data_IF_536488535598
#
_entry.id   IF_536488535598
#
_cell.length_a   1.000
_cell.length_b   1.000
_cell.length_c   1.000
_cell.angle_alpha   90.00
_cell.angle_beta   90.00
_cell.angle_gamma   90.00
#
_symmetry.space_group_name_H-M   'P 1'
#
loop_
_entity.id
_entity.type
_entity.pdbx_description
1 polymer ?
#
# COMPACT_ATOMS: atom_id res chain seq x y z
N UNK A 1 -2.99 -4.09 14.35
CA UNK A 1 -4.10 -4.03 15.44
C UNK A 1 -5.34 -3.82 14.71
N UNK A 2 -7.08 -4.36 14.54
CA UNK A 2 -8.01 -3.81 13.80
C UNK A 2 -8.98 -3.11 14.87
N UNK A 3 -9.67 -1.94 14.25
CA UNK A 3 -10.97 -1.22 14.56
C UNK A 3 -12.05 -1.19 13.72
N UNK A 4 -13.03 -1.20 14.06
CA UNK A 4 -14.42 -1.01 13.79
C UNK A 4 -14.46 0.63 13.36
N UNK A 5 -15.08 0.42 12.31
CA UNK A 5 -15.23 2.56 12.30
C UNK A 5 -16.23 2.78 11.25
N UNK A 6 -16.44 4.30 11.63
CA UNK A 6 -17.81 4.81 10.09
C UNK A 6 -17.32 4.40 8.83
N UNK A 7 -18.24 4.54 7.84
CA UNK A 7 -17.84 4.91 6.51
C UNK A 7 -17.40 5.84 6.18
N UNK A 8 -16.31 5.97 5.31
CA UNK A 8 -15.42 6.88 4.89
C UNK A 8 -15.23 7.44 3.63
N UNK A 9 -15.64 8.95 3.43
CA UNK A 9 -15.38 9.48 1.78
C UNK A 9 -14.62 8.36 1.03
N UNK A 10 -14.97 8.53 -0.41
CA UNK A 10 -16.91 9.14 -0.94
C UNK A 10 -17.39 8.09 -0.25
N UNK A 11 -17.51 7.33 0.61
CA UNK A 11 -18.73 6.25 0.53
C UNK A 11 -19.53 6.25 1.39
N UNK A 12 -19.73 7.90 2.39
CA UNK A 12 -20.41 8.16 3.52
C UNK A 12 -21.15 9.10 2.58
N UNK A 13 -21.00 9.78 1.47
CA UNK A 13 -21.79 10.72 0.74
C UNK A 13 -22.83 9.54 0.15
N UNK A 14 -22.32 8.27 -0.46
CA UNK A 14 -23.00 7.76 -1.59
C UNK A 14 -23.72 7.03 -0.36
N UNK A 15 -23.28 6.71 0.57
CA UNK A 15 -24.24 5.51 1.82
C UNK A 15 -25.81 7.29 2.51
N UNK A 16 -25.58 8.12 2.19
CA UNK A 16 -25.78 9.47 3.11
C UNK A 16 -27.52 9.69 1.60
N UNK A 17 -27.18 9.75 -0.01
CA UNK A 17 -27.67 9.53 -0.74
C UNK A 17 -28.70 7.96 -1.16
N UNK A 18 -28.73 7.51 -0.66
CA UNK A 18 -29.05 6.22 -0.62
C UNK A 18 -29.99 6.56 0.29
N UNK A 19 -29.54 6.91 1.68
CA UNK A 19 -30.68 6.95 2.72
C UNK A 19 -31.69 7.86 2.40
N UNK A 20 -31.19 8.90 1.73
CA UNK A 20 -32.07 9.90 1.07
C UNK A 20 -33.37 9.65 0.21
N UNK A 21 -32.58 8.65 -0.92
CA UNK A 21 -33.75 8.47 -1.93
C UNK A 21 -34.71 7.39 -0.98
N UNK A 22 -33.97 6.60 -0.18
CA UNK A 22 -34.85 5.85 0.50
C UNK A 22 -36.23 6.43 1.43
N UNK A 23 -35.79 7.92 1.65
CA UNK A 23 -36.83 8.59 2.68
C UNK A 23 -37.78 9.43 1.67
N UNK A 24 -37.35 9.40 1.01
CA UNK A 24 -38.11 10.19 -0.09
C UNK A 24 -39.18 9.42 -0.75
N UNK A 25 -39.22 8.09 -1.26
CA UNK A 25 -39.61 6.90 -1.75
C UNK A 25 -40.87 6.86 -1.04
N UNK A 26 -40.62 6.54 0.73
CA UNK A 26 -41.66 5.99 2.01
C UNK A 26 -42.78 6.95 1.84
N UNK A 27 -42.69 8.28 1.32
CA UNK A 27 -44.04 9.18 1.24
C UNK A 27 -44.51 8.85 0.02
N UNK A 28 -44.06 8.12 -0.95
CA UNK A 28 -44.54 7.70 -2.49
C UNK A 28 -44.72 5.88 -2.40
N UNK A 29 -45.19 5.87 -1.65
CA UNK A 29 -45.77 4.04 -1.85
C UNK A 29 -44.65 3.27 -2.33
N UNK A 30 -43.66 3.16 -2.72
CA UNK A 30 -42.29 2.21 -3.35
C UNK A 30 -41.35 2.21 -2.04
N UNK A 31 -41.37 0.77 -1.77
CA UNK A 31 -40.29 0.59 -0.54
C UNK A 31 -38.65 0.23 -1.00
N UNK A 32 -38.59 -0.02 -2.67
CA UNK A 32 -37.18 -0.31 -2.49
C UNK A 32 -36.47 0.67 -3.95
N UNK A 33 -35.25 1.42 -3.51
CA UNK A 33 -34.27 1.81 -4.22
C UNK A 33 -33.60 0.87 -5.24
N UNK A 34 -33.07 1.43 -6.58
CA UNK A 34 -33.05 1.04 -7.61
C UNK A 34 -31.71 1.21 -8.35
N UNK A 35 -30.45 0.86 -7.74
CA UNK A 35 -29.46 1.45 -8.01
C UNK A 35 -28.82 0.62 -9.06
N UNK A 36 -28.18 1.46 -10.33
CA UNK A 36 -27.38 0.66 -11.59
C UNK A 36 -26.46 1.28 -11.03
N UNK A 37 -24.87 -0.33 -11.20
CA UNK A 37 -23.72 -0.02 -11.42
C UNK A 37 -23.45 -0.53 -12.86
N UNK A 38 -22.54 1.19 -13.54
CA UNK A 38 -22.79 1.73 -14.61
C UNK A 38 -23.66 0.77 -15.85
N UNK A 39 -23.90 0.60 -17.08
CA UNK A 39 -24.75 0.85 -17.85
C UNK A 39 -26.01 0.45 -17.21
N UNK A 40 -27.45 1.48 -17.48
CA UNK A 40 -28.42 0.54 -16.49
C UNK A 40 -29.19 -0.75 -17.78
N UNK A 41 -29.72 -1.64 -17.56
CA UNK A 41 -29.89 -2.38 -18.06
C UNK A 41 -30.90 -2.42 -19.07
N UNK A 42 -31.02 -2.61 -20.29
CA UNK A 42 -31.83 -2.29 -21.82
C UNK A 42 -31.21 -0.79 -22.38
N UNK A 43 -30.33 -0.05 -21.90
CA UNK A 43 -30.20 1.17 -22.32
C UNK A 43 -28.86 0.72 -23.05
N UNK A 44 -28.77 1.59 -24.19
CA UNK A 44 -28.07 1.63 -25.55
C UNK A 44 -26.05 2.18 -24.92
N UNK A 45 -25.17 1.61 -25.45
CA UNK A 45 -24.03 2.33 -24.55
C UNK A 45 -23.29 3.56 -24.64
N UNK A 46 -24.13 4.18 -25.94
CA UNK A 46 -23.59 5.14 -26.34
C UNK A 46 -25.13 6.17 -26.06
N UNK A 47 -25.97 5.79 -26.90
CA UNK A 47 -27.25 6.23 -26.82
C UNK A 47 -28.33 6.56 -25.98
N UNK A 48 -28.35 5.63 -24.63
CA UNK A 48 -29.06 5.54 -23.73
C UNK A 48 -30.31 4.50 -23.72
N UNK A 49 -31.12 5.15 -23.78
CA UNK A 49 -32.41 4.40 -23.17
C UNK A 49 -33.52 4.59 -24.71
N UNK A 50 -32.92 3.99 -26.05
CA UNK A 50 -33.28 4.49 -26.75
C UNK A 50 -34.88 4.17 -27.23
N UNK A 51 -35.96 3.06 -26.51
CA UNK A 51 -36.95 2.30 -26.85
C UNK A 51 -37.55 3.03 -25.70
N UNK A 52 -37.15 3.48 -24.70
CA UNK A 52 -37.99 3.57 -23.17
C UNK A 52 -38.13 2.83 -22.39
N UNK A 53 -37.82 0.92 -23.11
CA UNK A 53 -38.21 0.15 -21.92
C UNK A 53 -37.21 -0.15 -20.92
N UNK A 54 -35.38 0.93 -21.20
CA UNK A 54 -34.96 0.48 -20.33
C UNK A 54 -35.06 0.24 -18.50
N UNK A 55 -34.31 -0.37 -17.92
CA UNK A 55 -34.48 0.23 -16.52
C UNK A 55 -34.40 1.53 -16.02
N UNK A 56 -34.96 2.00 -15.69
CA UNK A 56 -35.02 3.57 -14.45
C UNK A 56 -34.58 3.37 -13.37
N UNK A 57 -33.24 3.31 -13.58
CA UNK A 57 -32.54 3.56 -11.42
C UNK A 57 -33.04 4.65 -11.28
N UNK A 58 -33.12 4.59 -9.87
CA UNK A 58 -32.85 5.88 -8.85
C UNK A 58 -31.94 6.63 -8.56
N UNK A 59 -30.66 5.70 -8.62
CA UNK A 59 -29.12 6.46 -8.99
C UNK A 59 -28.38 5.09 -10.15
N UNK A 60 -27.53 6.28 -10.30
CA UNK A 60 -26.08 5.61 -11.52
C UNK A 60 -24.76 5.69 -10.54
N UNK A 61 -24.33 4.74 -10.90
CA UNK A 61 -22.91 4.78 -9.48
C UNK A 61 -21.94 3.92 -11.02
N UNK A 62 -20.89 4.74 -11.78
CA UNK A 62 -20.37 4.33 -12.45
C UNK A 62 -18.92 4.09 -11.89
N UNK A 63 -18.01 3.23 -11.87
CA UNK A 63 -16.64 2.51 -11.58
C UNK A 63 -15.88 2.84 -12.51
N UNK A 64 -16.48 3.51 -13.20
CA UNK A 64 -14.94 3.09 -14.57
C UNK A 64 -15.76 5.12 -15.06
N UNK A 65 -14.85 5.32 -16.21
CA UNK A 65 -14.67 6.15 -17.16
C UNK A 65 -16.63 6.61 -17.40
N UNK A 66 -17.13 7.37 -17.41
CA UNK A 66 -18.91 7.23 -17.79
C UNK A 66 -19.00 6.94 -19.12
N UNK A 67 -19.86 6.24 -19.76
CA UNK A 67 -19.71 5.84 -20.85
C UNK A 67 -20.83 6.94 -21.32
N UNK A 68 -21.10 7.07 -22.39
CA UNK A 68 -21.88 7.86 -23.06
C UNK A 68 -22.84 8.44 -22.82
N UNK A 69 -23.69 7.11 -22.36
CA UNK A 69 -24.86 7.10 -22.17
C UNK A 69 -25.16 7.66 -20.83
N UNK A 70 -24.09 7.24 -19.74
CA UNK A 70 -24.78 7.89 -18.74
C UNK A 70 -24.36 9.66 -18.53
N UNK A 71 -24.23 10.34 -19.70
CA UNK A 71 -24.48 11.37 -19.50
C UNK A 71 -26.04 12.14 -19.78
N UNK A 72 -26.41 11.10 -20.01
CA UNK A 72 -28.13 11.26 -20.95
C UNK A 72 -28.73 10.52 -19.63
N UNK A 73 -28.45 10.12 -18.26
CA UNK A 73 -28.99 9.87 -16.94
C UNK A 73 -29.04 11.47 -15.89
N UNK A 74 -30.75 11.75 -16.16
CA UNK A 74 -31.02 12.53 -15.31
C UNK A 74 -31.05 12.05 -13.89
N UNK A 75 -30.64 12.52 -12.80
CA UNK A 75 -30.57 12.19 -11.80
C UNK A 75 -29.43 12.15 -10.55
N UNK A 76 -29.64 11.45 -9.34
CA UNK A 76 -28.26 10.90 -8.69
C UNK A 76 -27.21 10.32 -9.04
N UNK A 77 -26.30 10.78 -9.31
CA UNK A 77 -24.98 9.86 -10.04
C UNK A 77 -23.84 10.18 -8.92
N UNK A 78 -23.03 8.79 -8.93
CA UNK A 78 -21.41 8.77 -8.44
C UNK A 78 -20.54 8.02 -9.85
N UNK A 79 -19.66 9.00 -10.09
CA UNK A 79 -18.81 8.95 -10.85
C UNK A 79 -17.34 8.76 -10.56
N UNK A 80 -16.51 7.33 -10.18
CA UNK A 80 -15.46 6.81 -9.68
C UNK A 80 -14.20 7.28 -10.42
N UNK A 81 -14.39 6.97 -12.04
CA UNK A 81 -13.77 6.84 -13.16
C UNK A 81 -12.84 8.38 -13.86
N UNK A 82 -13.88 9.25 -12.63
CA UNK A 82 -13.21 10.53 -12.91
C UNK A 82 -12.64 11.38 -11.87
N UNK A 83 -12.03 10.44 -11.10
CA UNK A 83 -10.82 10.94 -10.19
C UNK A 83 -9.14 10.80 -10.24
N UNK A 84 -9.15 10.26 -11.94
CA UNK A 84 -8.19 9.97 -12.88
C UNK A 84 -7.86 11.06 -13.35
N UNK A 85 -6.42 11.37 -12.20
CA UNK A 85 -5.59 12.33 -13.21
C UNK A 85 -4.44 11.91 -14.22
N UNK A 86 -4.33 12.33 -15.66
CA UNK A 86 -3.41 12.09 -16.35
C UNK A 86 -2.26 13.08 -16.07
N UNK A 87 -1.04 11.67 -15.95
CA UNK A 87 0.29 11.70 -15.40
C UNK A 87 1.24 12.43 -16.38
N UNK A 88 1.85 13.20 -16.03
CA UNK A 88 2.58 14.81 -17.15
C UNK A 88 4.13 13.94 -16.51
N UNK A 89 4.85 13.58 -17.34
CA UNK A 89 6.31 12.94 -16.72
C UNK A 89 7.18 12.80 -18.02
N UNK A 90 8.64 12.57 -18.04
CA UNK A 90 9.89 12.61 -18.82
C UNK A 90 9.26 11.22 -19.14
N UNK A 91 9.77 10.94 -20.41
CA UNK A 91 9.76 9.37 -21.21
C UNK A 91 11.22 9.13 -20.60
N UNK A 92 10.70 7.54 -20.09
CA UNK A 92 11.49 6.55 -19.17
C UNK A 92 11.89 5.61 -20.67
N UNK A 93 13.05 5.69 -21.49
CA UNK A 93 13.18 4.71 -22.58
C UNK A 93 14.55 4.22 -21.73
N UNK A 94 15.54 3.07 -22.49
CA UNK A 94 16.15 2.37 -22.46
C UNK A 94 17.86 2.75 -22.37
N UNK A 95 17.73 4.03 -23.12
CA UNK A 95 19.17 4.92 -22.53
C UNK A 95 19.11 5.25 -21.77
N UNK A 96 18.05 5.93 -20.77
CA UNK A 96 17.97 6.16 -18.85
C UNK A 96 18.39 5.18 -18.21
N UNK A 97 17.85 3.72 -18.93
CA UNK A 97 17.81 2.63 -17.49
C UNK A 97 19.56 2.73 -17.11
N UNK A 98 20.22 2.64 -16.13
CA UNK A 98 21.42 1.98 -15.10
C UNK A 98 21.53 0.91 -15.97
N UNK A 99 22.74 0.01 -16.27
CA UNK A 99 23.15 -1.28 -16.58
C UNK A 99 22.99 -2.33 -15.04
N UNK A 100 23.20 -1.87 -14.05
CA UNK A 100 22.54 -1.86 -12.17
C UNK A 100 21.52 -1.50 -11.96
N UNK A 101 20.35 -2.43 -11.81
CA UNK A 101 19.12 -2.22 -11.13
C UNK A 101 19.36 -1.83 -9.62
N UNK A 102 20.09 -1.87 -9.07
CA UNK A 102 20.13 -1.19 -7.86
C UNK A 102 20.78 0.47 -7.75
N UNK A 103 21.63 0.46 -9.04
CA UNK A 103 22.06 1.58 -9.10
C UNK A 103 20.62 3.02 -9.75
N UNK A 104 20.09 2.12 -10.95
CA UNK A 104 18.80 2.67 -10.99
C UNK A 104 18.11 3.15 -10.07
N UNK A 105 17.74 2.17 -9.34
CA UNK A 105 16.92 2.68 -8.07
C UNK A 105 17.27 3.50 -7.21
N UNK A 106 18.89 3.45 -6.65
CA UNK A 106 19.33 4.55 -6.07
C UNK A 106 19.24 6.48 -6.33
N UNK A 107 19.13 5.95 -7.53
CA UNK A 107 19.09 7.31 -8.54
C UNK A 107 17.88 7.68 -8.56
N UNK A 108 16.75 6.40 -8.78
CA UNK A 108 15.08 7.43 -8.45
C UNK A 108 15.04 7.55 -6.85
N UNK A 109 15.31 7.53 -6.31
CA UNK A 109 15.54 7.15 -4.78
C UNK A 109 15.78 8.86 -4.44
N UNK A 110 17.02 9.37 -4.66
CA UNK A 110 17.86 10.46 -4.75
C UNK A 110 16.80 11.19 -5.55
N UNK A 111 16.36 11.13 -6.75
CA UNK A 111 14.92 11.80 -7.25
C UNK A 111 13.79 12.24 -6.47
N UNK A 112 12.99 10.84 -5.68
CA UNK A 112 12.22 11.06 -4.80
C UNK A 112 12.36 12.03 -3.36
N UNK A 113 13.92 11.88 -2.82
CA UNK A 113 15.02 12.91 -1.73
C UNK A 113 14.49 14.43 -2.46
N UNK A 114 14.81 14.52 -3.71
CA UNK A 114 15.13 16.29 -3.64
C UNK A 114 14.05 16.60 -4.28
N UNK A 115 13.32 15.69 -4.50
CA UNK A 115 11.73 16.16 -4.77
C UNK A 115 10.57 16.69 -3.51
N UNK A 116 11.40 16.02 -2.58
CA UNK A 116 10.67 16.12 -0.96
C UNK A 116 9.70 16.18 -0.48
N UNK A 117 9.42 14.49 -0.91
CA UNK A 117 8.58 13.58 -1.23
C UNK A 117 7.88 13.45 0.13
N UNK A 118 7.27 12.49 0.49
CA UNK A 118 6.55 12.57 2.43
C UNK A 118 6.78 10.94 2.33
N UNK A 119 7.80 10.54 3.52
CA UNK A 119 9.04 9.45 3.50
C UNK A 119 9.12 9.00 2.37
N UNK A 120 9.89 9.29 1.90
CA UNK A 120 10.43 8.53 0.20
C UNK A 120 10.68 6.68 0.88
N UNK A 121 11.45 6.36 1.42
CA UNK A 121 11.56 5.11 2.56
C UNK A 121 10.62 4.29 2.72
N UNK A 122 9.38 4.68 2.79
CA UNK A 122 8.41 3.98 2.91
C UNK A 122 8.34 3.21 1.61
N UNK A 123 7.71 1.62 1.90
CA UNK A 123 7.64 0.79 0.98
C UNK A 123 6.60 -0.17 1.28
N UNK A 124 5.78 -0.50 0.50
CA UNK A 124 4.61 -1.94 0.69
C UNK A 124 5.34 -2.79 1.10
N UNK A 125 5.42 -3.49 1.97
CA UNK A 125 5.89 -4.96 2.09
C UNK A 125 4.58 -6.42 2.11
N UNK A 126 4.82 -7.38 0.74
CA UNK A 126 3.71 -8.03 0.53
C UNK A 126 4.33 -9.52 1.41
N UNK A 127 3.91 -10.18 1.74
CA UNK A 127 4.33 -11.35 2.45
C UNK A 127 3.32 -12.30 2.63
N UNK A 128 3.35 -13.40 2.20
CA UNK A 128 2.81 -15.02 2.10
C UNK A 128 3.19 -15.69 3.08
N UNK A 129 2.05 -16.44 4.09
CA UNK A 129 2.81 -17.71 4.82
C UNK A 129 2.87 -19.25 3.90
N UNK A 130 2.51 -20.28 4.69
CA UNK A 130 2.40 -21.61 4.06
C UNK A 130 0.94 -21.93 3.21
N UNK A 131 0.50 -20.96 3.93
CA UNK A 131 -1.45 -20.83 3.07
C UNK A 131 -1.43 -20.11 1.68
N UNK A 132 -0.26 -20.00 1.88
CA UNK A 132 -0.56 -18.68 0.56
C UNK A 132 -1.35 -17.68 0.06
N UNK A 133 -1.82 -17.20 1.65
CA UNK A 133 -2.40 -15.97 1.76
C UNK A 133 -1.73 -14.76 1.73
N UNK A 134 -1.64 -13.55 0.52
CA UNK A 134 -0.70 -12.71 0.78
C UNK A 134 -1.38 -11.67 1.93
N UNK A 135 -0.36 -11.08 2.65
CA UNK A 135 -0.51 -9.79 3.42
C UNK A 135 0.45 -8.62 2.90
N UNK A 136 -0.47 -7.52 3.25
CA UNK A 136 0.60 -6.06 2.62
C UNK A 136 0.29 -5.07 3.73
N UNK A 137 1.86 -4.41 3.97
CA UNK A 137 1.91 -3.45 5.02
C UNK A 137 2.58 -2.46 4.41
N UNK A 138 2.88 -1.17 5.22
CA UNK A 138 4.09 -0.40 5.21
C UNK A 138 5.08 -0.91 6.18
N UNK A 139 6.14 -0.80 5.60
CA UNK A 139 7.43 -0.73 6.42
C UNK A 139 8.19 0.35 6.01
N UNK A 140 9.69 1.07 6.41
CA UNK A 140 10.15 1.72 6.38
C UNK A 140 11.99 1.32 5.43
N UNK A 141 12.04 1.25 4.27
CA UNK A 141 13.45 0.95 3.83
C UNK A 141 14.52 1.99 5.07
N UNK A 142 15.50 1.01 5.54
CA UNK A 142 16.26 1.62 6.51
C UNK A 142 17.96 1.37 6.47
N UNK A 143 18.22 0.56 4.85
CA UNK A 143 19.00 0.35 4.34
C UNK A 143 18.89 -0.40 3.32
N UNK A 144 20.24 -0.07 2.04
CA UNK A 144 20.49 -0.68 0.88
C UNK A 144 21.90 -0.67 0.35
N UNK A 145 22.65 -1.65 0.85
CA UNK A 145 23.54 -2.28 0.10
C UNK A 145 23.56 -3.50 -1.01
N UNK A 146 24.74 -4.11 -1.08
CA UNK A 146 25.09 -5.35 -2.43
C UNK A 146 24.44 -6.04 -1.90
N UNK A 147 23.79 -6.78 -0.94
CA UNK A 147 23.06 -7.86 -0.86
C UNK A 147 21.88 -7.48 -0.09
N UNK A 148 21.15 -6.00 -0.90
CA UNK A 148 19.88 -5.45 -0.98
C UNK A 148 19.16 -4.86 0.08
N UNK A 149 17.90 -5.21 0.62
CA UNK A 149 17.27 -3.97 0.79
C UNK A 149 16.77 -4.39 2.48
N UNK A 150 16.90 -3.44 3.76
CA UNK A 150 16.88 -3.78 4.75
C UNK A 150 15.44 -3.12 5.72
N UNK A 151 14.98 -3.56 6.20
CA UNK A 151 13.72 -3.02 7.34
C UNK A 151 13.87 -4.28 8.62
N UNK A 152 13.26 -2.91 9.55
CA UNK A 152 13.32 -3.52 10.70
C UNK A 152 12.03 -3.64 11.17
N UNK A 153 11.96 -4.60 11.80
CA UNK A 153 9.74 -5.01 12.62
C UNK A 153 10.39 -6.18 14.05
N UNK A 154 9.14 -6.20 14.02
CA UNK A 154 9.04 -7.60 15.66
C UNK A 154 9.09 -8.86 14.88
N UNK A 155 9.78 -9.84 15.07
CA UNK A 155 9.92 -11.39 14.79
C UNK A 155 8.51 -12.19 14.81
N UNK A 156 8.12 -11.39 15.73
CA UNK A 156 6.83 -12.59 16.12
C UNK A 156 5.24 -11.74 15.75
N UNK A 157 5.65 -10.77 14.71
CA UNK A 157 4.67 -10.36 13.95
C UNK A 157 3.71 -10.65 13.07
N UNK A 158 2.96 -10.99 12.38
CA UNK A 158 2.37 -11.66 11.44
C UNK A 158 3.28 -11.67 10.17
N UNK A 159 3.26 -10.68 9.56
CA UNK A 159 4.98 -10.54 8.53
C UNK A 159 6.19 -11.60 8.95
N UNK A 160 6.52 -11.55 9.94
CA UNK A 160 7.79 -12.39 10.89
C UNK A 160 7.22 -13.77 10.94
N UNK A 161 5.83 -13.92 10.95
CA UNK A 161 5.75 -15.37 11.27
C UNK A 161 5.54 -16.26 9.34
N UNK A 162 4.74 -15.05 8.98
CA UNK A 162 4.93 -15.62 7.67
C UNK A 162 6.16 -15.42 6.56
N UNK A 163 7.39 -14.91 7.42
CA UNK A 163 8.74 -14.84 6.54
C UNK A 163 9.47 -16.28 7.18
N UNK A 164 9.21 -16.61 8.51
CA UNK A 164 9.36 -17.97 8.88
C UNK A 164 8.97 -19.33 8.33
N UNK A 165 7.54 -18.53 7.76
CA UNK A 165 7.56 -19.91 7.36
C UNK A 165 7.79 -20.14 5.25
N UNK A 166 7.67 -19.05 4.70
CA UNK A 166 8.47 -18.59 3.37
C UNK A 166 8.89 -17.20 3.35
N UNK A 167 10.42 -17.78 2.88
CA UNK A 167 11.45 -16.77 3.33
C UNK A 167 11.32 -16.08 1.80
N UNK A 168 9.94 -15.51 1.26
CA UNK A 168 10.27 -14.64 -0.07
C UNK A 168 9.12 -13.30 0.42
N UNK A 169 9.38 -12.22 0.03
CA UNK A 169 8.36 -11.25 -0.72
C UNK A 169 8.60 -10.37 -1.73
N UNK A 170 7.78 -9.61 -1.79
CA UNK A 170 7.91 -8.52 -2.57
C UNK A 170 7.75 -6.66 -2.18
N UNK A 171 8.41 -6.05 -2.57
CA UNK A 171 8.74 -4.40 -2.26
C UNK A 171 7.92 -3.67 -3.30
N UNK A 172 7.26 -3.09 -2.93
CA UNK A 172 6.73 -1.98 -3.40
C UNK A 172 6.64 -0.68 -3.27
N UNK A 173 7.47 0.00 -3.80
CA UNK A 173 7.78 2.06 -3.73
C UNK A 173 6.51 2.41 -4.17
N UNK A 174 5.78 3.74 -4.06
CA UNK A 174 5.06 4.33 -5.14
C UNK A 174 5.40 5.56 -4.77
N UNK A 175 6.08 6.36 -5.40
CA UNK A 175 6.00 7.73 -5.42
C UNK A 175 5.67 8.68 -6.17
N UNK A 176 4.57 8.86 -5.88
CA UNK A 176 2.98 9.37 -6.49
C UNK A 176 3.36 10.85 -6.98
N UNK A 177 4.10 11.80 -5.80
CA UNK A 177 4.73 13.30 -6.68
C UNK A 177 5.25 12.97 -7.89
N UNK A 178 6.18 11.50 -8.38
CA UNK A 178 6.99 11.57 -9.89
C UNK A 178 6.32 10.89 -10.98
N UNK A 179 5.06 9.81 -10.28
CA UNK A 179 4.21 9.01 -10.90
C UNK A 179 5.10 8.21 -11.58
N UNK A 180 5.85 7.76 -10.41
CA UNK A 180 6.63 6.16 -10.11
C UNK A 180 6.67 5.26 -9.35
N UNK A 181 6.17 3.88 -9.35
CA UNK A 181 6.56 2.74 -8.88
C UNK A 181 7.80 1.62 -9.33
N UNK A 182 8.56 1.60 -7.97
CA UNK A 182 9.20 0.25 -7.96
C UNK A 182 8.80 -1.07 -7.51
N UNK A 183 9.06 -1.80 -8.01
CA UNK A 183 8.68 -3.13 -7.68
C UNK A 183 9.95 -4.31 -7.01
N UNK A 184 10.20 -4.83 -6.10
CA UNK A 184 11.02 -5.23 -5.55
C UNK A 184 10.77 -6.91 -5.50
N UNK A 185 11.19 -7.85 -5.71
CA UNK A 185 10.64 -9.55 -5.39
C UNK A 185 12.25 -10.67 -5.11
N UNK A 186 12.02 -11.18 -4.10
CA UNK A 186 13.73 -12.14 -3.76
C UNK A 186 13.13 -12.72 -2.47
N UNK A 187 14.54 -13.52 -2.02
CA UNK A 187 14.20 -14.25 -0.87
C UNK A 187 14.94 -13.11 0.15
N UNK A 188 14.54 -13.39 1.37
CA UNK A 188 14.55 -12.73 2.74
C UNK A 188 15.01 -13.67 3.71
N UNK A 189 16.33 -12.73 4.18
CA UNK A 189 17.13 -12.97 5.40
C UNK A 189 17.01 -12.30 6.79
N UNK A 190 17.59 -12.65 7.90
CA UNK A 190 17.30 -11.90 8.97
C UNK A 190 19.05 -11.31 8.88
N UNK A 191 18.96 -10.10 9.31
CA UNK A 191 20.19 -9.44 9.49
C UNK A 191 21.24 -10.03 10.65
N UNK A 192 21.98 -9.91 10.63
CA UNK A 192 23.10 -10.09 12.41
C UNK A 192 22.47 -9.47 13.55
N UNK A 193 22.71 -10.85 14.08
CA UNK A 193 22.54 -10.16 15.60
C UNK A 193 22.96 -8.64 15.87
N UNK A 194 24.46 -8.39 15.19
CA UNK A 194 25.20 -7.12 16.10
C UNK A 194 24.26 -6.10 15.04
N UNK A 195 24.38 -6.19 13.56
CA UNK A 195 23.58 -5.46 12.61
C UNK A 195 22.34 -5.00 13.46
N UNK A 196 21.22 -5.71 13.63
CA UNK A 196 20.06 -5.82 14.85
C UNK A 196 20.45 -4.57 15.69
N UNK A 197 21.06 -5.07 16.80
CA UNK A 197 21.85 -4.24 17.94
C UNK A 197 22.32 -2.86 17.75
N UNK A 198 22.91 -2.94 16.57
CA UNK A 198 23.40 -1.81 16.24
C UNK A 198 22.37 -0.79 15.65
N UNK A 199 21.31 -0.97 14.95
CA UNK A 199 20.41 -0.01 14.29
C UNK A 199 19.44 0.14 15.65
N UNK A 200 19.53 -1.01 16.74
CA UNK A 200 18.33 -0.63 17.61
C UNK A 200 19.02 0.26 18.91
N UNK A 201 19.95 0.42 18.93
CA UNK A 201 20.51 1.77 19.87
C UNK A 201 21.13 2.98 18.77
N UNK A 202 20.64 3.13 17.82
CA UNK A 202 20.77 4.27 17.01
C UNK A 202 19.27 4.68 17.27
N UNK A 203 18.64 4.29 17.39
CA UNK A 203 16.92 4.62 17.35
C UNK A 203 16.71 5.77 18.50
N UNK A 204 15.62 6.45 18.73
CA UNK A 204 15.32 7.35 19.41
C UNK A 204 14.89 6.65 20.75
N UNK A 205 15.20 7.23 22.12
CA UNK A 205 15.12 6.23 23.42
C UNK A 205 13.56 5.79 23.05
N UNK A 206 12.66 6.71 23.44
CA UNK A 206 11.01 6.58 23.02
C UNK A 206 11.18 4.96 22.27
N UNK A 207 11.52 5.60 20.94
CA UNK A 207 11.26 4.24 19.75
C UNK A 207 11.96 2.45 20.45
N UNK A 208 13.05 2.93 21.12
CA UNK A 208 13.61 1.74 21.61
C UNK A 208 12.76 1.25 23.26
N UNK A 209 12.31 1.99 23.57
CA UNK A 209 10.99 1.45 24.59
C UNK A 209 9.61 0.94 23.86
N UNK A 210 9.25 1.85 22.86
CA UNK A 210 8.53 1.38 22.80
C UNK A 210 8.30 0.15 21.48
N UNK A 211 9.49 -0.57 21.37
CA UNK A 211 9.71 -1.83 20.55
C UNK A 211 10.22 -3.23 21.39
N UNK A 212 9.64 -2.63 22.73
CA UNK A 212 10.30 -3.68 23.94
C UNK A 212 8.17 -3.62 24.79
N UNK A 213 7.45 -2.37 24.47
CA UNK A 213 5.76 -2.49 24.51
C UNK A 213 5.09 -3.41 23.65
N UNK A 214 5.50 -3.18 22.32
CA UNK A 214 4.79 -3.51 21.17
C UNK A 214 4.78 -4.85 21.17
N UNK A 215 4.12 -5.79 21.24
CA UNK A 215 3.59 -7.46 21.17
C UNK A 215 2.63 -6.74 19.79
N UNK A 216 3.61 -6.50 18.78
CA UNK A 216 2.93 -6.32 17.52
C UNK A 216 1.93 -7.38 16.72
N UNK A 217 0.93 -6.96 16.72
CA UNK A 217 0.00 -7.80 16.15
C UNK A 217 -0.95 -9.36 16.58
N UNK A 218 -0.64 -8.93 18.44
CA UNK A 218 -1.61 -9.37 19.18
C UNK A 218 -2.47 -8.54 19.53
N UNK A 219 -4.08 -9.53 20.11
CA UNK A 219 -4.80 -8.25 20.69
C UNK A 219 -4.24 -8.07 21.98
N UNK A 220 -4.44 -7.03 22.29
CA UNK A 220 -4.80 -5.84 23.53
C UNK A 220 -6.09 -6.01 24.28
N UNK A 221 -6.21 -5.87 25.05
CA UNK A 221 -7.36 -5.59 25.81
C UNK A 221 -7.80 -4.31 25.31
N UNK A 222 -7.40 -3.23 25.84
CA UNK A 222 -7.07 -2.21 25.91
C UNK A 222 -5.66 -0.86 26.30
N UNK A 223 -6.01 0.18 25.57
CA UNK A 223 -5.10 1.11 25.24
C UNK A 223 -4.14 1.65 26.54
N UNK A 224 -4.61 1.47 27.73
CA UNK A 224 -4.25 2.39 28.78
C UNK A 224 -3.23 1.10 29.22
N UNK A 225 -3.21 0.17 29.08
CA UNK A 225 -2.27 -1.39 29.46
C UNK A 225 -1.02 -0.97 28.75
N UNK A 226 -0.74 -0.63 27.40
CA UNK A 226 0.19 0.00 26.68
C UNK A 226 0.76 1.25 27.11
N UNK A 227 0.26 2.00 27.84
CA UNK A 227 0.30 3.38 28.52
C UNK A 227 1.28 3.19 29.70
N UNK A 228 0.54 1.64 30.43
CA UNK A 228 1.10 1.82 31.74
C UNK A 228 2.59 0.68 31.80
N UNK A 229 2.59 -0.51 30.67
CA UNK A 229 3.45 -0.63 30.38
C UNK A 229 4.77 0.20 29.74
N UNK A 230 4.59 1.23 29.01
CA UNK A 230 5.59 2.19 28.33
C UNK A 230 6.08 3.08 30.07
N UNK A 231 5.36 3.26 30.92
CA UNK A 231 5.87 4.06 31.72
C UNK A 231 6.47 3.76 32.68
N UNK A 232 6.35 2.41 32.96
CA UNK A 232 7.21 1.03 33.86
C UNK A 232 8.50 1.13 33.19
N UNK A 233 8.39 0.88 31.66
CA UNK A 233 10.03 0.47 31.11
C UNK A 233 10.79 1.65 31.18
N UNK A 234 9.70 3.41 31.17
CA UNK A 234 10.65 4.68 30.99
C UNK A 234 10.61 4.95 32.15
N UNK A 235 10.16 4.45 33.11
CA UNK A 235 10.95 4.32 35.02
C UNK A 235 12.36 3.42 34.43
N UNK A 236 12.13 2.83 34.40
CA UNK A 236 12.99 1.37 34.15
C UNK A 236 14.67 1.85 33.58
N UNK A 237 14.31 2.66 32.70
CA UNK A 237 15.36 2.70 31.88
C UNK A 237 14.95 4.04 31.53
N UNK A 238 15.55 5.17 32.26
CA UNK A 238 15.74 6.40 32.53
C UNK A 238 16.69 6.70 30.86
N UNK A 239 16.47 8.54 30.65
CA UNK A 239 17.16 8.93 29.60
C UNK A 239 18.43 8.54 29.87
N UNK A 240 19.38 8.21 28.33
CA UNK A 240 21.06 7.92 28.61
C UNK A 240 21.28 6.26 28.96
N UNK A 241 20.07 5.65 29.80
CA UNK A 241 20.47 3.92 29.81
C UNK A 241 20.33 3.47 28.56
N UNK A 242 21.38 2.18 28.85
CA UNK A 242 21.38 1.55 27.87
C UNK A 242 20.42 0.58 27.68
N UNK A 243 19.31 0.59 26.63
CA UNK A 243 17.81 -0.36 26.41
C UNK A 243 18.77 -1.71 26.06
N UNK A 244 18.80 -3.02 26.43
CA UNK A 244 18.85 -4.37 25.67
C UNK A 244 17.45 -4.74 24.25
N UNK A 245 18.36 -4.49 23.24
CA UNK A 245 17.49 -5.10 22.36
C UNK A 245 16.86 -6.13 22.50
N UNK A 246 15.11 -6.47 22.58
CA UNK A 246 14.36 -7.57 22.53
C UNK A 246 14.67 -8.71 21.57
N UNK A 247 14.92 -9.87 22.00
CA UNK A 247 15.12 -10.92 21.40
C UNK A 247 14.20 -11.40 19.62
N UNK A 248 13.01 -10.67 20.23
CA UNK A 248 12.04 -10.87 19.31
C UNK A 248 12.20 -9.93 18.19
N UNK A 249 13.13 -8.66 18.34
CA UNK A 249 13.25 -7.39 17.49
C UNK A 249 14.42 -7.72 16.52
N UNK A 250 14.22 -7.24 15.20
CA UNK A 250 15.67 -7.38 14.67
C UNK A 250 15.25 -6.88 13.11
N UNK A 251 16.49 -6.77 12.25
CA UNK A 251 15.97 -6.64 10.84
C UNK A 251 15.96 -7.75 10.01
N UNK A 252 15.36 -7.47 8.55
CA UNK A 252 14.78 -8.55 7.15
C UNK A 252 16.18 -7.43 6.27
N UNK A 253 16.58 -8.69 5.74
CA UNK A 253 17.06 -7.92 4.42
C UNK A 253 16.17 -9.17 3.08
N UNK A 254 16.11 -8.38 1.84
CA UNK A 254 15.84 -8.90 0.67
C UNK A 254 16.71 -8.77 -0.28
N UNK A 255 17.33 -9.98 -0.67
CA UNK A 255 17.90 -9.85 -1.79
C UNK A 255 17.15 -9.67 -2.95
N UNK A 256 17.43 -8.69 -3.65
CA UNK A 256 16.64 -8.71 -5.18
C UNK A 256 17.01 -9.86 -6.48
N UNK A 257 15.48 -10.11 -6.81
CA UNK A 257 16.04 -11.23 -7.70
C UNK A 257 15.62 -10.40 -8.82
N UNK A 258 14.02 -9.94 -8.93
CA UNK A 258 13.50 -9.08 -9.99
C UNK A 258 13.58 -7.33 -9.78
N UNK A 259 14.03 -6.45 -10.49
CA UNK A 259 13.18 -5.05 -10.05
C UNK A 259 12.16 -5.11 -11.21
N UNK A 260 10.58 -4.15 -11.07
CA UNK A 260 10.57 -3.56 -12.34
C UNK A 260 10.18 -1.96 -12.02
N UNK A 261 10.49 -1.30 -12.91
CA UNK A 261 10.79 -0.04 -12.81
C UNK A 261 9.49 0.44 -13.94
N UNK A 262 8.68 1.47 -12.99
CA UNK A 262 7.62 1.84 -13.99
C UNK A 262 7.04 3.39 -13.74
N UNK A 263 6.96 3.93 -14.97
CA UNK A 263 6.85 5.59 -15.04
C UNK A 263 5.30 5.78 -15.55
N UNK A 264 4.56 6.71 -15.11
CA UNK A 264 3.58 7.13 -15.72
C UNK A 264 3.86 8.17 -16.57
N UNK A 265 2.54 7.79 -17.72
CA UNK A 265 2.78 8.24 -18.63
C UNK A 265 1.15 9.24 -19.12
N UNK A 266 1.20 9.92 -20.13
CA UNK A 266 0.00 11.08 -20.23
C UNK A 266 -0.89 9.77 -21.03
N UNK A 267 -0.13 9.41 -22.21
CA UNK A 267 -0.99 8.36 -23.12
C UNK A 267 -1.62 7.08 -22.59
N UNK A 268 -1.48 6.57 -20.94
CA UNK A 268 -1.60 5.27 -20.54
C UNK A 268 -0.44 4.27 -21.27
N UNK A 269 -0.15 4.40 -22.19
CA UNK A 269 1.07 3.82 -22.67
C UNK A 269 2.45 4.40 -21.70
N UNK A 270 2.58 3.87 -19.95
CA UNK A 270 3.18 3.99 -19.69
C UNK A 270 4.53 2.83 -19.53
N UNK A 271 5.84 3.58 -19.07
CA UNK A 271 6.83 2.36 -19.19
C UNK A 271 7.17 1.78 -18.30
N UNK A 272 7.56 0.62 -19.12
CA UNK A 272 7.71 -0.26 -17.55
C UNK A 272 9.02 -1.21 -18.16
N UNK A 273 9.93 -1.28 -17.48
CA UNK A 273 11.12 -2.03 -17.12
C UNK A 273 11.45 -3.11 -16.38
N UNK A 274 11.47 -4.51 -16.41
CA UNK A 274 11.68 -5.25 -15.69
C UNK A 274 12.95 -6.03 -16.09
N UNK A 275 13.42 -6.33 -15.07
CA UNK A 275 15.40 -6.26 -14.88
C UNK A 275 15.57 -7.92 -13.81
N UNK A 276 15.89 -8.75 -14.64
CA UNK A 276 15.77 -10.02 -13.68
C UNK A 276 17.30 -10.43 -13.16
N UNK A 277 18.10 -10.51 -12.04
CA UNK A 277 19.48 -11.16 -12.03
C UNK A 277 19.10 -12.34 -12.90
N UNK A 278 19.71 -12.45 -13.62
CA UNK A 278 20.40 -13.96 -14.37
C UNK A 278 21.72 -14.66 -13.42
N UNK A 279 21.31 -15.77 -12.66
CA UNK A 279 21.99 -16.25 -12.12
C UNK A 279 22.90 -17.03 -13.19
N UNK A 280 23.83 -16.26 -13.07
CA UNK A 280 25.64 -17.05 -13.71
C UNK A 280 25.55 -18.12 -13.73
N UNK A 281 25.31 -19.04 -14.18
CA UNK A 281 25.37 -20.58 -13.95
C UNK A 281 26.82 -20.90 -13.65
N UNK A 282 27.16 -21.22 -12.46
CA UNK A 282 28.36 -21.64 -11.85
C UNK A 282 28.66 -23.04 -12.63
N UNK A 283 29.21 -23.00 -13.91
CA UNK A 283 29.33 -24.15 -14.56
C UNK A 283 30.89 -24.70 -13.91
N UNK A 284 30.83 -25.61 -13.50
CA UNK A 284 32.12 -25.84 -12.79
C UNK A 284 33.37 -25.91 -14.06
#
# INVERSE_FOLDING_TARGET
MKFSGTPRPPFDDLIQRLLSLHRYDHTHQRSSVIASVDIPSGWHVEEGDIGGEGIKPDMLISLTAPKLCAKKFCGPHHFLGALRENYISPEFDENQLEANPIDQFKKWFDDALTAGLHEPNAMALSTAGKDGKPSSRMVLLKGLDKEGFVWYTNYESHKGHQLSENPRAALLFYWDGLNRQVRIEGPVKKVSESESENYFHSRPHGSQIGAIVSKQSTVVPRRDVLHQEYKELEAKFPEGSLIPKPKHWGGYRLKPEMFEFWQGQKSRLHDRWVLIFCKCSDNN
#
